data_IF_153109295680
#
_entry.id   IF_153109295680
#
_cell.length_a   1.000
_cell.length_b   1.000
_cell.length_c   1.000
_cell.angle_alpha   90.00
_cell.angle_beta   90.00
_cell.angle_gamma   90.00
#
_symmetry.space_group_name_H-M   'P 1'
#
loop_
_entity.id
_entity.type
_entity.pdbx_description
1 polymer ?
#
# COMPACT_ATOMS: atom_id res chain seq x y z
N UNK A 1 15.51 16.41 -1.85
CA UNK A 1 13.72 15.33 -1.41
C UNK A 1 13.99 14.51 -0.39
N UNK A 2 13.07 14.20 0.59
CA UNK A 2 13.15 13.76 1.82
C UNK A 2 12.23 12.84 1.88
N UNK A 3 12.52 11.59 1.58
CA UNK A 3 11.40 10.37 2.07
C UNK A 3 10.77 10.25 3.43
N UNK A 4 9.84 10.58 3.20
CA UNK A 4 8.33 10.63 4.44
C UNK A 4 7.75 9.30 4.46
N UNK A 5 7.51 8.82 3.71
CA UNK A 5 7.24 6.82 3.69
C UNK A 5 7.57 6.57 2.80
N UNK A 6 8.04 4.80 3.14
CA UNK A 6 8.20 3.51 2.27
C UNK A 6 7.81 2.56 2.52
N UNK A 7 7.03 2.14 1.77
CA UNK A 7 6.44 1.08 1.85
C UNK A 7 7.18 -0.20 0.60
N UNK A 8 7.47 -1.08 1.12
CA UNK A 8 8.37 -2.15 0.53
C UNK A 8 7.53 -3.71 0.29
N UNK A 9 6.97 -4.29 -1.20
CA UNK A 9 6.13 -4.97 -0.85
C UNK A 9 5.43 -5.72 -0.30
N UNK A 10 4.26 -4.35 0.28
CA UNK A 10 3.37 -4.24 1.12
C UNK A 10 2.14 -5.25 0.70
N UNK A 11 1.92 -6.18 1.67
CA UNK A 11 0.80 -7.00 1.44
C UNK A 11 -0.67 -6.59 3.11
N UNK A 12 -1.52 -6.78 2.12
CA UNK A 12 -2.85 -6.88 2.79
C UNK A 12 -3.75 -7.63 2.18
N UNK A 13 -3.70 -8.98 3.93
CA UNK A 13 -4.62 -9.89 3.82
C UNK A 13 -5.85 -9.89 5.04
N UNK A 14 -6.85 -9.99 4.43
CA UNK A 14 -8.13 -10.65 5.46
C UNK A 14 -8.15 -11.61 5.34
N UNK A 15 -8.47 -12.49 6.74
CA UNK A 15 -8.88 -13.92 6.82
C UNK A 15 -10.05 -14.05 7.10
N UNK A 16 -10.83 -14.53 6.68
CA UNK A 16 -12.00 -14.92 7.54
C UNK A 16 -13.38 -15.95 7.27
N UNK A 17 -12.68 -16.57 8.44
CA UNK A 17 -13.09 -18.32 8.77
C UNK A 17 -12.33 -18.88 7.45
N UNK A 18 -13.21 -19.55 6.31
CA UNK A 18 -12.16 -20.24 5.17
C UNK A 18 -11.89 -19.58 3.98
N UNK A 19 -12.19 -18.01 4.33
CA UNK A 19 -11.93 -16.96 2.97
C UNK A 19 -10.67 -16.51 3.64
N UNK A 20 -10.40 -16.15 2.31
CA UNK A 20 -8.74 -15.19 2.25
C UNK A 20 -8.87 -14.14 1.34
N UNK A 21 -8.82 -12.62 1.40
CA UNK A 21 -9.04 -11.84 0.61
C UNK A 21 -7.52 -11.03 0.98
N UNK A 22 -6.98 -10.90 -0.10
CA UNK A 22 -5.32 -10.75 -0.80
C UNK A 22 -5.85 -8.99 -1.20
N UNK A 23 -6.42 -7.95 -0.09
CA UNK A 23 -6.45 -6.55 -0.39
C UNK A 23 -5.42 -5.62 -1.49
N UNK A 24 -4.30 -5.98 -0.98
CA UNK A 24 -2.87 -5.94 -0.87
C UNK A 24 -1.88 -6.63 -1.43
N UNK A 25 -1.14 -6.67 -3.01
CA UNK A 25 -0.51 -7.54 -3.40
C UNK A 25 1.04 -6.99 -3.37
N UNK A 26 1.74 -7.27 -3.15
CA UNK A 26 3.19 -6.55 -3.46
C UNK A 26 3.21 -5.34 -3.55
N UNK A 27 2.52 -4.51 -2.90
CA UNK A 27 2.53 -2.92 -3.17
C UNK A 27 3.80 -1.97 -3.17
N UNK A 28 4.75 -2.20 -4.01
CA UNK A 28 5.92 -0.76 -3.76
C UNK A 28 5.78 0.67 -4.03
N UNK A 29 5.55 1.75 -2.38
CA UNK A 29 5.62 3.29 -2.91
C UNK A 29 6.96 3.73 -2.03
N UNK A 30 7.21 5.33 -2.46
CA UNK A 30 7.52 5.84 -1.88
C UNK A 30 7.32 7.20 -1.72
N UNK A 31 6.63 8.04 -1.02
CA UNK A 31 6.42 9.11 -0.57
C UNK A 31 7.20 10.28 0.13
N UNK A 32 7.22 11.36 -0.62
CA UNK A 32 8.32 12.84 -0.69
C UNK A 32 7.40 13.94 0.23
N UNK A 33 8.17 14.56 0.92
CA UNK A 33 7.81 15.83 2.07
C UNK A 33 7.39 16.77 0.69
N UNK A 34 5.98 17.09 1.14
CA UNK A 34 5.46 17.93 0.47
C UNK A 34 4.57 17.48 -0.73
N UNK A 35 4.85 16.09 -1.43
CA UNK A 35 4.31 15.66 -2.18
C UNK A 35 2.52 15.26 -1.96
N UNK A 36 1.92 15.94 -3.08
CA UNK A 36 0.33 15.56 -3.32
C UNK A 36 -0.23 14.76 -4.12
N UNK A 37 -0.23 13.45 -3.39
CA UNK A 37 -0.62 12.03 -3.90
C UNK A 37 -1.99 12.02 -3.95
N UNK A 38 -2.78 11.22 -4.85
CA UNK A 38 -4.20 10.65 -5.09
C UNK A 38 -3.78 9.22 -5.31
N UNK A 39 -4.56 8.32 -4.26
CA UNK A 39 -4.85 7.20 -4.32
C UNK A 39 -6.22 7.27 -5.26
N UNK A 40 -6.31 6.40 -6.44
CA UNK A 40 -7.74 6.14 -6.95
C UNK A 40 -8.19 5.16 -7.09
N UNK A 41 -9.00 4.04 -7.54
CA UNK A 41 -9.46 2.68 -8.03
C UNK A 41 -10.52 2.31 -8.43
N UNK A 42 -10.75 1.47 -9.32
CA UNK A 42 -12.18 1.12 -10.32
C UNK A 42 -13.07 1.21 -9.28
#
# INVERSE_FOLDING_TARGET
MTTVLEARDLWKVYETGTNRVEALRKVSVVLEAGEMVAVRGA
#
